data_IF_512898419664
#
_entry.id   IF_512898419664
#
_cell.length_a   1.000
_cell.length_b   1.000
_cell.length_c   1.000
_cell.angle_alpha   90.00
_cell.angle_beta   90.00
_cell.angle_gamma   90.00
#
_symmetry.space_group_name_H-M   'P 1'
#
loop_
_entity.id
_entity.type
_entity.pdbx_description
1 polymer ?
#
# COMPACT_ATOMS: atom_id res chain seq x y z
N UNK A 1 -8.59 5.92 26.41
CA UNK A 1 -8.99 6.92 27.95
C UNK A 1 -9.86 6.95 28.82
N UNK A 2 -10.94 7.16 28.33
CA UNK A 2 -12.56 7.04 29.12
C UNK A 2 -12.87 5.39 29.58
N UNK A 3 -12.49 4.45 28.63
CA UNK A 3 -12.15 2.79 29.67
C UNK A 3 -11.57 2.66 30.59
N UNK A 4 -10.41 3.49 30.67
CA UNK A 4 -9.12 3.08 32.02
C UNK A 4 -9.85 3.81 32.73
N UNK A 5 -10.48 5.35 32.69
CA UNK A 5 -11.11 6.23 33.60
C UNK A 5 -12.49 5.27 34.59
N UNK A 6 -13.29 4.76 33.55
CA UNK A 6 -14.36 4.18 34.20
C UNK A 6 -14.08 2.39 35.00
N UNK A 7 -12.91 2.01 34.52
CA UNK A 7 -11.83 1.08 35.38
C UNK A 7 -11.42 1.33 36.78
N UNK A 8 -10.77 2.63 36.71
CA UNK A 8 -10.49 3.19 37.96
C UNK A 8 -11.31 4.04 38.80
N UNK A 9 -12.52 3.95 38.19
CA UNK A 9 -13.72 4.54 39.07
C UNK A 9 -13.28 6.34 39.18
N UNK A 10 -12.88 6.96 37.79
CA UNK A 10 -12.21 8.15 37.61
C UNK A 10 -13.33 9.16 36.92
N UNK A 11 -13.35 10.29 37.54
CA UNK A 11 -14.46 10.66 36.61
C UNK A 11 -13.94 11.56 35.42
N UNK A 12 -12.80 12.35 35.45
CA UNK A 12 -11.87 12.90 34.46
C UNK A 12 -11.22 12.39 34.26
N UNK A 13 -10.70 12.60 32.23
CA UNK A 13 -9.08 12.11 32.41
C UNK A 13 -8.16 12.11 32.55
N UNK A 14 -7.96 13.84 33.51
CA UNK A 14 -6.81 14.45 33.66
C UNK A 14 -6.34 13.66 35.30
N UNK A 15 -7.46 12.94 36.07
CA UNK A 15 -7.31 12.12 36.30
C UNK A 15 -6.35 10.81 37.09
N UNK A 16 -6.43 10.20 35.53
CA UNK A 16 -5.24 8.89 35.19
C UNK A 16 -4.30 9.81 35.20
N UNK A 17 -3.82 10.57 35.16
CA UNK A 17 -2.47 11.16 33.85
C UNK A 17 -2.12 12.44 35.16
N UNK A 18 -1.74 12.51 36.55
CA UNK A 18 -1.23 13.09 37.56
C UNK A 18 -0.19 13.56 36.56
N UNK A 19 0.43 15.00 36.93
CA UNK A 19 1.70 15.81 36.14
C UNK A 19 1.48 16.09 34.34
N UNK A 20 0.51 15.45 34.28
CA UNK A 20 -0.13 16.22 32.77
C UNK A 20 -0.98 16.52 32.49
N UNK A 21 -0.64 18.28 31.74
CA UNK A 21 -1.88 18.96 31.40
C UNK A 21 -2.31 18.13 29.67
N UNK A 22 -3.58 17.60 29.98
CA UNK A 22 -4.34 17.02 28.78
C UNK A 22 -5.39 18.35 28.28
N UNK A 23 -5.06 19.43 28.82
CA UNK A 23 -6.58 20.21 28.64
C UNK A 23 -6.33 20.80 27.33
N UNK A 24 -7.32 20.32 26.54
CA UNK A 24 -6.87 20.91 24.80
C UNK A 24 -6.65 19.88 24.05
N UNK A 25 -6.05 18.90 24.48
CA UNK A 25 -5.09 18.11 23.99
C UNK A 25 -6.23 17.30 23.26
N UNK A 26 -6.22 17.02 21.45
CA UNK A 26 -7.05 15.83 21.45
C UNK A 26 -5.77 14.72 21.22
N UNK A 27 -5.90 14.15 21.74
CA UNK A 27 -5.62 12.29 22.13
C UNK A 27 -6.04 11.20 20.72
N UNK A 28 -6.63 11.66 20.15
CA UNK A 28 -7.27 10.84 18.91
C UNK A 28 -6.44 11.28 17.90
N UNK A 29 -5.93 12.91 17.74
CA UNK A 29 -5.16 13.21 16.95
C UNK A 29 -3.52 12.61 17.40
N UNK A 30 -3.22 13.39 18.29
CA UNK A 30 -1.54 12.94 18.98
C UNK A 30 -1.74 12.78 20.44
N UNK A 31 -0.09 11.98 20.81
CA UNK A 31 -0.27 11.54 22.37
C UNK A 31 1.18 12.12 22.42
N UNK A 32 1.42 13.13 23.47
CA UNK A 32 2.84 13.31 23.07
C UNK A 32 3.57 11.56 23.89
N UNK A 33 5.06 11.59 23.20
CA UNK A 33 5.63 10.65 24.03
C UNK A 33 5.83 9.98 25.57
N UNK A 34 6.27 11.05 26.46
CA UNK A 34 6.09 10.51 27.73
C UNK A 34 4.91 10.75 28.27
N UNK A 35 3.45 10.67 27.50
CA UNK A 35 2.07 10.66 28.18
C UNK A 35 1.82 8.93 27.69
N UNK A 36 2.67 8.87 26.22
CA UNK A 36 2.38 7.23 25.92
C UNK A 36 3.09 6.45 26.76
N UNK A 37 4.27 6.94 27.05
CA UNK A 37 5.32 6.06 28.09
C UNK A 37 4.78 5.61 29.18
N UNK A 38 3.92 6.93 29.76
CA UNK A 38 3.24 6.93 31.09
C UNK A 38 1.35 5.94 30.97
N UNK A 39 0.89 5.73 30.26
CA UNK A 39 -0.08 5.28 29.93
C UNK A 39 0.56 3.56 29.65
N UNK A 40 1.60 3.13 29.39
CA UNK A 40 2.08 1.70 28.63
C UNK A 40 2.37 1.39 29.77
N UNK A 41 3.39 1.96 30.73
CA UNK A 41 3.64 1.63 32.33
C UNK A 41 2.08 1.51 33.13
N UNK A 42 1.24 1.79 32.88
CA UNK A 42 -0.20 1.45 33.49
C UNK A 42 -1.07 1.03 32.88
N UNK A 43 -0.66 0.46 32.05
CA UNK A 43 -1.20 -0.99 31.15
C UNK A 43 -0.98 -1.96 30.75
N UNK A 44 -1.48 -3.01 30.20
CA UNK A 44 -0.63 -4.32 29.70
C UNK A 44 -0.54 -3.90 27.94
N UNK A 45 -0.44 -2.51 27.85
CA UNK A 45 -0.92 -2.43 26.10
C UNK A 45 0.86 -1.34 25.70
N UNK A 46 1.59 -2.83 25.15
CA UNK A 46 2.66 -1.47 24.78
C UNK A 46 2.89 0.43 24.17
N UNK A 47 3.50 0.76 24.20
CA UNK A 47 3.97 2.14 23.70
C UNK A 47 3.69 2.29 21.65
N UNK A 48 3.97 1.08 21.05
CA UNK A 48 3.77 0.83 19.51
C UNK A 48 2.20 0.55 19.81
N UNK A 49 1.30 -0.38 20.43
CA UNK A 49 0.21 -0.60 19.75
C UNK A 49 -0.51 0.75 20.51
N UNK A 50 -0.43 1.93 21.42
CA UNK A 50 -0.83 3.14 21.70
C UNK A 50 -0.43 3.65 20.67
N UNK A 51 0.20 4.10 20.48
CA UNK A 51 0.73 4.97 18.75
C UNK A 51 -0.42 4.59 17.89
N UNK A 52 -0.14 3.31 17.65
CA UNK A 52 -1.28 2.50 16.61
C UNK A 52 -2.71 3.11 16.36
N UNK A 53 -3.01 3.47 17.79
CA UNK A 53 -4.58 4.37 18.29
C UNK A 53 -5.06 5.28 17.78
N UNK A 54 -3.49 6.47 17.54
CA UNK A 54 -3.76 8.26 16.79
C UNK A 54 -3.70 8.15 15.45
N UNK A 55 -3.86 9.32 15.43
CA UNK A 55 -3.81 9.16 13.96
C UNK A 55 -2.15 9.88 13.71
N UNK A 56 -1.21 10.10 14.85
CA UNK A 56 0.00 10.39 14.65
C UNK A 56 0.65 8.93 14.40
N UNK A 57 0.41 8.04 14.62
CA UNK A 57 0.17 6.34 14.61
C UNK A 57 0.73 6.20 13.27
N UNK A 58 -0.24 6.73 12.10
CA UNK A 58 -0.92 6.41 10.73
C UNK A 58 0.20 7.39 10.08
N UNK A 59 1.20 8.05 10.62
CA UNK A 59 2.39 9.13 9.56
C UNK A 59 3.30 8.03 9.35
N UNK A 60 3.81 8.20 8.19
CA UNK A 60 3.27 8.84 6.71
C UNK A 60 2.44 8.55 6.20
N UNK A 61 2.00 7.62 6.61
CA UNK A 61 1.25 6.38 5.88
C UNK A 61 -0.38 7.07 5.16
N UNK A 62 -1.26 7.16 6.08
CA UNK A 62 -2.25 7.87 6.13
C UNK A 62 -2.17 9.38 5.73
N UNK A 63 -1.36 10.25 6.27
CA UNK A 63 -1.47 11.50 6.28
C UNK A 63 0.42 11.99 6.67
N UNK A 64 0.39 12.91 6.21
CA UNK A 64 1.99 13.70 5.94
C UNK A 64 2.28 13.85 7.31
N UNK A 65 1.58 14.81 7.98
CA UNK A 65 1.55 15.18 9.53
C UNK A 65 0.19 15.57 10.10
N UNK A 66 -0.01 15.93 11.10
CA UNK A 66 -1.09 15.52 12.15
C UNK A 66 -1.33 17.51 12.07
N UNK A 67 -0.51 18.12 12.01
CA UNK A 67 -0.51 19.44 11.64
C UNK A 67 -1.13 20.15 10.12
N UNK A 68 -2.31 20.46 10.16
CA UNK A 68 -2.57 21.16 9.00
C UNK A 68 -1.75 22.02 8.36
N UNK A 69 -1.27 23.29 8.89
CA UNK A 69 -0.19 23.74 8.63
C UNK A 69 1.33 22.95 7.46
N UNK A 70 1.39 21.80 8.02
CA UNK A 70 2.16 21.06 7.47
C UNK A 70 1.80 19.87 5.86
N UNK A 71 0.90 19.68 6.14
CA UNK A 71 -0.13 19.08 5.16
C UNK A 71 -0.45 20.10 4.08
N UNK A 72 0.16 19.48 2.51
CA UNK A 72 0.14 20.18 1.07
C UNK A 72 -0.86 19.32 0.77
N UNK A 73 -2.05 19.72 0.35
CA UNK A 73 -3.51 19.45 -0.77
C UNK A 73 -2.89 19.02 -1.82
N UNK A 74 -2.18 19.74 -2.55
CA UNK A 74 -2.14 19.48 -4.27
C UNK A 74 -1.18 18.20 -4.08
N UNK A 75 0.27 18.07 -3.42
CA UNK A 75 1.09 16.83 -3.36
C UNK A 75 0.65 16.02 -2.46
N UNK A 76 -0.64 16.08 -1.80
CA UNK A 76 -1.44 14.67 -1.68
C UNK A 76 -2.06 14.08 -2.33
N UNK A 77 -2.72 14.86 -2.50
CA UNK A 77 -4.18 14.76 -3.45
C UNK A 77 -3.97 14.58 -5.00
N UNK A 78 -2.86 15.10 -5.29
CA UNK A 78 -2.69 15.42 -7.46
C UNK A 78 -1.47 14.31 -7.42
N UNK A 79 -0.97 14.05 -6.46
CA UNK A 79 0.23 12.86 -6.63
C UNK A 79 0.84 12.16 -7.76
N UNK A 80 -0.76 11.91 -7.92
CA UNK A 80 -1.21 10.52 -8.78
C UNK A 80 -1.94 10.99 -9.83
N UNK A 81 -2.40 10.55 -10.70
CA UNK A 81 -3.30 10.71 -11.86
C UNK A 81 -3.85 9.23 -12.21
N UNK A 82 -5.04 9.05 -11.84
CA UNK A 82 -5.45 7.54 -12.14
C UNK A 82 -6.89 7.54 -13.35
N UNK A 83 -7.56 8.24 -12.93
CA UNK A 83 -9.00 8.32 -14.38
C UNK A 83 -8.54 8.96 -15.09
N UNK A 84 -8.36 10.53 -14.74
CA UNK A 84 -7.90 11.60 -15.54
C UNK A 84 -6.31 11.59 -15.57
N UNK A 85 -6.39 12.23 -16.99
CA UNK A 85 -4.72 12.54 -17.16
C UNK A 85 -4.81 14.20 -16.05
N UNK A 86 -3.76 14.15 -15.68
CA UNK A 86 -3.30 15.39 -15.41
C UNK A 86 -2.92 16.78 -15.55
N UNK A 87 -3.04 16.73 -16.97
CA UNK A 87 -3.49 18.38 -17.62
C UNK A 87 -5.05 18.93 -17.20
N UNK A 88 -5.90 17.65 -17.14
CA UNK A 88 -7.33 18.04 -16.89
C UNK A 88 -7.84 18.38 -15.78
N UNK A 89 -6.66 17.72 -14.80
CA UNK A 89 -7.19 18.45 -13.33
C UNK A 89 -7.10 19.31 -13.32
N UNK A 90 -6.10 20.24 -13.41
CA UNK A 90 -5.38 21.57 -12.97
C UNK A 90 -6.28 22.57 -12.82
N UNK A 91 -7.16 23.21 -13.80
CA UNK A 91 -8.31 23.76 -13.42
C UNK A 91 -9.57 23.52 -12.26
N UNK A 92 -10.01 22.24 -11.56
CA UNK A 92 -10.71 22.03 -10.63
C UNK A 92 -10.36 21.94 -9.96
N UNK A 93 -8.49 21.53 -9.39
CA UNK A 93 -7.52 21.44 -8.37
C UNK A 93 -7.55 22.70 -7.72
N UNK A 94 -7.54 23.92 -8.35
CA UNK A 94 -7.63 25.26 -7.86
C UNK A 94 -9.02 26.07 -7.20
N UNK A 95 -10.19 25.87 -7.69
CA UNK A 95 -11.41 25.54 -7.07
C UNK A 95 -11.77 24.93 -5.49
N UNK A 96 -11.21 24.12 -5.62
CA UNK A 96 -11.46 22.86 -3.94
C UNK A 96 -10.48 23.40 -3.37
N UNK A 97 -9.42 23.48 -4.23
CA UNK A 97 -8.05 23.79 -2.23
C UNK A 97 -8.16 25.08 -1.42
N UNK A 98 -8.42 23.46 -0.56
CA UNK A 98 -8.96 24.62 1.03
C UNK A 98 -8.18 25.80 1.33
N UNK A 99 -8.44 26.34 2.63
CA UNK A 99 -7.47 27.55 2.34
C UNK A 99 -6.41 26.72 3.53
N UNK A 100 -5.02 27.59 3.40
CA UNK A 100 -3.84 26.97 4.21
C UNK A 100 -3.84 26.51 5.23
N UNK A 101 -3.24 25.75 5.57
CA UNK A 101 -3.76 25.15 7.31
C UNK A 101 -5.00 25.01 7.53
N UNK A 102 -6.11 24.36 7.02
CA UNK A 102 -7.37 24.20 7.72
C UNK A 102 -7.56 22.71 7.28
N UNK A 103 -6.20 21.77 6.49
CA UNK A 103 -7.19 20.73 5.69
C UNK A 103 -5.76 19.82 6.32
N UNK A 104 -6.39 18.03 6.53
CA UNK A 104 -6.26 16.85 6.56
C UNK A 104 -6.28 16.29 5.82
N UNK A 105 -5.77 15.02 5.06
CA UNK A 105 -6.50 14.51 4.35
C UNK A 105 -7.24 13.49 5.42
N UNK A 106 -8.43 12.81 4.96
CA UNK A 106 -9.42 11.94 5.16
C UNK A 106 -9.91 12.15 6.62
N UNK A 107 -9.26 13.29 6.97
CA UNK A 107 -10.11 13.70 8.33
C UNK A 107 -11.03 14.76 8.27
N UNK A 108 -12.04 14.38 8.97
CA UNK A 108 -13.15 15.13 8.81
C UNK A 108 -13.66 15.77 10.47
N UNK A 109 -15.00 17.08 10.22
CA UNK A 109 -15.24 16.66 11.80
C UNK A 109 -15.59 15.08 12.15
N UNK A 110 -15.37 15.29 13.34
CA UNK A 110 -15.57 13.89 13.94
C UNK A 110 -16.78 13.21 14.55
N UNK A 111 -17.79 12.56 13.64
CA UNK A 111 -19.29 11.99 14.17
C UNK A 111 -18.95 10.43 14.36
N UNK A 112 -19.34 10.04 15.85
CA UNK A 112 -18.93 8.70 15.96
C UNK A 112 -19.86 8.26 15.57
N UNK A 113 -19.27 7.10 14.65
CA UNK A 113 -20.05 5.86 13.98
C UNK A 113 -19.03 4.41 14.68
N UNK A 114 -20.06 3.88 14.68
CA UNK A 114 -19.96 2.32 14.64
C UNK A 114 -20.91 1.36 13.76
N UNK A 115 -20.21 0.17 13.59
CA UNK A 115 -20.94 -1.15 13.28
C UNK A 115 -22.16 -1.34 14.08
N UNK A 116 -23.23 -1.59 13.44
CA UNK A 116 -24.54 -2.10 14.58
C UNK A 116 -24.20 -3.33 14.68
N UNK A 117 -23.13 -4.57 13.85
CA UNK A 117 -23.68 -5.36 14.20
C UNK A 117 -22.06 -5.78 15.25
N UNK A 118 -20.69 -5.14 14.98
CA UNK A 118 -19.51 -5.24 15.71
C UNK A 118 -20.49 -5.10 17.43
N UNK A 119 -21.23 -4.06 17.56
CA UNK A 119 -21.80 -3.69 18.53
C UNK A 119 -22.74 -4.33 19.01
N UNK A 120 -23.56 -5.27 18.28
CA UNK A 120 -24.44 -6.56 18.52
C UNK A 120 -23.92 -7.51 19.40
N UNK A 121 -22.55 -7.82 18.83
CA UNK A 121 -21.78 -9.04 18.88
C UNK A 121 -20.87 -8.46 19.74
N UNK A 122 -21.10 -7.21 21.12
CA UNK A 122 -20.50 -6.77 22.15
C UNK A 122 -21.24 -7.80 23.04
N UNK A 123 -20.00 -8.88 24.11
CA UNK A 123 -20.74 -9.34 25.23
C UNK A 123 -21.82 -8.03 26.10
N UNK A 124 -22.57 -8.78 27.01
CA UNK A 124 -23.18 -7.39 27.96
C UNK A 124 -22.02 -6.58 28.84
N UNK A 125 -21.03 -7.76 29.28
CA UNK A 125 -19.83 -7.04 30.00
C UNK A 125 -18.75 -6.27 29.24
N UNK A 126 -18.81 -6.52 28.05
CA UNK A 126 -17.48 -5.69 27.65
C UNK A 126 -17.46 -3.93 26.88
N UNK A 127 -16.92 -3.44 27.05
CA UNK A 127 -16.74 -1.99 27.22
C UNK A 127 -17.07 -1.69 25.65
N UNK A 128 -18.36 -0.56 25.65
CA UNK A 128 -18.83 -0.25 23.76
C UNK A 128 -17.58 0.53 23.39
N UNK A 129 -16.46 0.06 22.77
CA UNK A 129 -15.40 0.89 22.29
C UNK A 129 -15.74 1.02 20.70
N UNK A 130 -14.87 2.30 20.55
CA UNK A 130 -14.92 2.89 18.58
C UNK A 130 -14.11 3.19 18.40
N UNK A 131 -13.58 2.11 16.99
CA UNK A 131 -12.48 2.58 16.17
C UNK A 131 -12.27 3.19 15.61
N UNK A 132 -11.11 4.30 15.93
CA UNK A 132 -10.72 5.63 15.19
C UNK A 132 -10.63 5.46 13.54
N UNK A 133 -10.59 4.09 13.21
CA UNK A 133 -10.52 4.48 11.32
C UNK A 133 -11.71 4.46 11.03
N UNK A 134 -12.69 3.73 12.00
CA UNK A 134 -14.69 4.24 11.50
C UNK A 134 -14.71 5.54 11.48
N UNK A 135 -13.99 6.69 12.17
CA UNK A 135 -14.38 7.88 12.23
C UNK A 135 -14.21 8.47 11.30
N UNK A 136 -12.84 7.88 10.53
CA UNK A 136 -11.90 8.43 9.15
C UNK A 136 -13.01 8.64 7.81
N UNK A 137 -13.47 9.76 7.10
CA UNK A 137 -13.79 9.59 5.82
C UNK A 137 -13.45 8.37 4.82
N UNK A 138 -12.62 7.90 4.88
CA UNK A 138 -11.68 6.86 4.12
C UNK A 138 -12.36 5.73 4.05
N UNK A 139 -13.47 5.16 5.49
CA UNK A 139 -14.43 3.94 5.37
C UNK A 139 -15.80 4.63 5.48
N UNK A 140 -16.49 3.81 4.62
CA UNK A 140 -18.09 4.01 5.07
C UNK A 140 -18.70 2.48 5.19
N UNK A 141 -17.82 1.82 5.34
CA UNK A 141 -18.29 0.66 5.82
C UNK A 141 -17.60 -0.59 6.89
N UNK A 142 -18.26 -1.53 7.38
CA UNK A 142 -17.50 -2.05 8.21
C UNK A 142 -16.57 -2.97 7.45
N UNK A 143 -15.54 -3.10 7.63
CA UNK A 143 -14.38 -4.23 6.93
C UNK A 143 -14.93 -5.45 7.05
N UNK A 144 -15.27 -5.80 8.55
CA UNK A 144 -15.87 -7.43 9.05
C UNK A 144 -17.01 -7.55 8.49
N UNK A 145 -17.71 -6.94 8.73
CA UNK A 145 -19.44 -7.06 8.20
C UNK A 145 -19.76 -6.46 7.21
N UNK A 146 -19.52 -5.97 6.25
CA UNK A 146 -19.65 -5.35 4.75
C UNK A 146 -21.16 -4.72 5.08
N UNK A 147 -21.40 -3.90 6.06
CA UNK A 147 -22.54 -3.05 6.29
C UNK A 147 -22.26 -1.81 6.90
N UNK A 148 -22.80 -0.90 6.46
CA UNK A 148 -22.59 1.01 6.88
C UNK A 148 -22.64 1.11 8.01
N UNK A 149 -21.36 2.07 8.09
CA UNK A 149 -21.39 2.48 9.39
C UNK A 149 -22.22 3.46 9.81
N UNK A 150 -22.67 3.57 11.00
CA UNK A 150 -24.09 4.04 11.25
C UNK A 150 -23.47 5.29 12.24
N UNK A 151 -24.43 6.24 12.16
CA UNK A 151 -23.59 7.64 13.21
C UNK A 151 -24.41 7.04 14.93
N UNK A 152 -23.61 7.43 15.87
CA UNK A 152 -24.23 6.91 16.81
C UNK A 152 -23.38 7.93 17.71
N UNK A 153 -24.26 8.47 19.43
CA UNK A 153 -23.48 8.40 20.27
C UNK A 153 -23.54 7.67 21.29
N UNK A 154 -21.91 7.05 21.73
CA UNK A 154 -21.67 6.55 22.53
C UNK A 154 -21.65 6.59 23.72
N UNK A 155 -22.08 6.15 24.87
CA UNK A 155 -21.74 6.46 26.37
C UNK A 155 -20.63 5.33 26.78
N UNK A 156 -19.98 5.82 27.34
CA UNK A 156 -18.95 4.56 27.25
C UNK A 156 -19.29 3.43 28.67
N UNK A 157 -19.13 2.31 28.50
CA UNK A 157 -19.56 1.63 29.17
C UNK A 157 -20.99 1.57 29.87
N UNK A 158 -21.74 2.02 28.46
CA UNK A 158 -23.25 2.09 29.03
C UNK A 158 -24.10 1.44 27.91
N UNK A 159 -24.33 2.64 26.51
CA UNK A 159 -24.91 2.15 25.71
C UNK A 159 -24.87 2.92 24.22
N UNK A 160 -25.36 2.38 23.17
CA UNK A 160 -25.14 3.30 22.26
C UNK A 160 -26.47 3.74 21.40
N UNK A 161 -26.55 5.11 21.56
CA UNK A 161 -27.77 5.62 20.59
C UNK A 161 -27.67 5.59 19.25
N UNK A 162 -28.18 5.09 18.83
CA UNK A 162 -28.11 5.07 17.01
C UNK A 162 -28.75 6.83 16.96
N UNK A 163 -28.45 7.51 15.80
CA UNK A 163 -29.09 8.54 15.22
C UNK A 163 -30.05 8.26 14.53
N UNK A 164 -29.79 7.28 13.57
CA UNK A 164 -31.50 6.43 13.12
C UNK A 164 -31.99 6.21 14.23
N UNK A 165 -33.53 6.42 14.29
CA UNK A 165 -34.69 5.88 14.59
C UNK A 165 -34.91 4.10 14.42
N UNK A 166 -34.14 3.26 15.10
CA UNK A 166 -34.50 2.38 14.74
C UNK A 166 -36.03 1.96 15.32
N UNK A 167 -37.45 1.65 14.47
CA UNK A 167 -38.64 1.51 15.09
C UNK A 167 -38.74 0.18 15.97
N UNK A 168 -37.57 -0.86 15.65
CA UNK A 168 -37.25 -1.95 16.47
C UNK A 168 -35.92 -1.68 17.67
N UNK A 169 -35.83 -2.26 18.97
CA UNK A 169 -35.43 -2.48 20.10
C UNK A 169 -33.58 -2.84 19.43
N UNK A 170 -33.00 -2.93 18.31
CA UNK A 170 -31.76 -3.49 17.53
C UNK A 170 -32.04 -2.42 15.78
N UNK A 171 -30.97 -2.10 15.88
CA UNK A 171 -30.67 -1.28 14.43
C UNK A 171 -30.05 -1.86 13.27
N UNK A 172 -31.03 -2.08 12.70
CA UNK A 172 -30.97 -3.25 11.34
C UNK A 172 -29.66 -2.85 10.48
N UNK A 173 -28.50 -3.82 10.07
CA UNK A 173 -27.75 -3.44 9.82
C UNK A 173 -27.94 -3.07 7.62
N UNK A 174 -27.90 -2.09 7.55
CA UNK A 174 -27.34 -1.77 5.75
C UNK A 174 -26.30 -2.28 5.13
N UNK A 175 -26.56 -3.37 4.40
CA UNK A 175 -25.18 -4.16 3.10
C UNK A 175 -24.95 -2.77 2.25
N UNK A 176 -23.39 -3.01 2.30
CA UNK A 176 -23.03 -2.06 1.09
C UNK A 176 -22.63 -2.86 -0.21
N UNK A 177 -22.60 -2.24 -1.50
CA UNK A 177 -22.24 -2.32 -2.56
C UNK A 177 -20.74 -3.52 -2.30
N UNK A 178 -20.40 -4.82 -2.91
CA UNK A 178 -19.29 -5.99 -3.30
C UNK A 178 -18.20 -4.50 -3.19
N UNK A 179 -17.81 -3.50 -4.30
CA UNK A 179 -16.86 -2.61 -4.51
C UNK A 179 -16.32 -1.52 -3.25
N UNK A 180 -17.16 -1.03 -2.24
CA UNK A 180 -17.33 -0.58 -1.75
C UNK A 180 -16.66 -1.57 -0.08
N UNK A 181 -17.17 -2.81 0.06
CA UNK A 181 -16.25 -3.44 0.75
C UNK A 181 -15.36 -4.01 0.61
N UNK A 182 -14.69 -4.14 -0.58
CA UNK A 182 -13.51 -4.83 -1.28
C UNK A 182 -12.80 -3.54 -1.06
N UNK A 183 -13.24 -1.70 -1.20
CA UNK A 183 -12.00 -1.25 -1.16
C UNK A 183 -11.74 -0.63 0.42
N UNK A 184 -13.15 -0.87 0.95
CA UNK A 184 -13.25 -0.55 2.60
C UNK A 184 -12.17 -1.63 3.07
N UNK A 185 -12.71 -2.86 3.12
CA UNK A 185 -11.41 -4.00 3.81
C UNK A 185 -10.13 -3.71 3.35
N UNK A 186 -9.86 -3.55 1.73
CA UNK A 186 -8.78 -2.71 1.70
C UNK A 186 -8.08 -1.65 2.33
N UNK A 187 -8.07 -0.43 2.32
CA UNK A 187 -7.95 0.14 2.94
C UNK A 187 -8.19 -0.04 4.85
N UNK A 188 -8.61 -0.66 4.68
CA UNK A 188 -8.07 -0.94 6.56
C UNK A 188 -6.96 -2.21 6.97
N UNK A 189 -6.74 -2.59 6.03
CA UNK A 189 -5.68 -3.48 6.05
C UNK A 189 -4.79 -2.55 6.02
N UNK A 190 -4.81 -2.03 4.70
CA UNK A 190 -3.22 -1.04 4.74
C UNK A 190 -2.83 0.07 5.76
N UNK A 191 -4.06 0.11 6.77
CA UNK A 191 -3.61 0.61 8.02
C UNK A 191 -3.05 -0.19 9.00
N UNK A 192 -3.24 -1.05 8.89
CA UNK A 192 -2.99 -1.97 9.93
C UNK A 192 -1.59 -3.26 9.76
N UNK A 193 -1.13 -3.19 8.19
CA UNK A 193 -0.14 -4.17 7.59
C UNK A 193 0.77 -3.28 6.83
N UNK A 194 0.68 -1.62 6.66
CA UNK A 194 1.19 -1.19 5.89
C UNK A 194 1.63 -1.45 4.48
N UNK A 195 0.68 -2.26 3.73
CA UNK A 195 0.64 -2.49 2.40
C UNK A 195 -0.53 -2.96 2.05
N UNK A 196 -0.83 -3.07 0.56
CA UNK A 196 -1.95 -3.65 -0.50
C UNK A 196 -1.61 -4.37 -1.41
N UNK A 197 -2.23 -5.02 -1.33
CA UNK A 197 -2.15 -6.23 -2.69
C UNK A 197 -2.81 -5.94 -3.63
N UNK A 198 -2.63 -5.07 -4.88
CA UNK A 198 -3.21 -5.00 -6.25
C UNK A 198 -2.33 -5.98 -6.72
N UNK A 199 -3.47 -6.29 -8.11
CA UNK A 199 -2.83 -7.68 -9.50
C UNK A 199 -1.28 -7.65 -9.55
N UNK A 200 -1.18 -6.39 -9.85
CA UNK A 200 0.46 -6.29 -10.61
C UNK A 200 1.27 -6.38 -9.15
N UNK A 201 1.02 -5.76 -8.47
CA UNK A 201 2.39 -5.81 -7.11
C UNK A 201 1.99 -5.33 -5.44
N UNK A 202 2.64 -5.39 -4.79
CA UNK A 202 2.09 -5.23 -3.08
C UNK A 202 2.50 -3.76 -3.43
N UNK A 203 1.52 -2.59 -3.00
CA UNK A 203 1.82 -1.39 -2.85
C UNK A 203 1.88 -0.82 -1.29
N UNK A 204 2.64 -0.03 -1.09
CA UNK A 204 2.88 0.49 0.21
C UNK A 204 1.86 1.17 0.43
N UNK A 205 1.32 1.34 1.83
CA UNK A 205 -0.15 2.40 2.19
C UNK A 205 0.12 3.92 1.92
N UNK A 206 1.26 4.07 2.32
CA UNK A 206 1.24 5.39 1.30
C UNK A 206 0.89 6.12 0.38
N UNK A 207 0.84 4.74 -0.70
CA UNK A 207 0.81 5.26 -2.47
C UNK A 207 -0.73 4.79 -2.18
N UNK A 208 -0.80 3.63 -1.69
CA UNK A 208 -2.35 3.64 -1.24
C UNK A 208 -3.54 4.62 -1.42
N UNK A 209 -3.30 5.04 -0.27
CA UNK A 209 -3.74 6.38 0.05
C UNK A 209 -3.82 7.42 -0.52
N UNK A 210 -3.05 7.36 -1.15
CA UNK A 210 -2.70 8.69 -1.97
C UNK A 210 -3.37 8.64 -3.46
N UNK A 211 -2.68 7.42 -3.89
CA UNK A 211 -3.59 6.74 -5.37
C UNK A 211 -5.34 6.72 -4.93
N UNK A 212 -5.74 6.11 -3.91
CA UNK A 212 -6.97 6.59 -4.03
C UNK A 212 -7.60 7.45 -3.98
N UNK A 213 -6.80 9.02 -3.02
CA UNK A 213 -7.45 10.15 -2.61
C UNK A 213 -7.47 10.86 -3.91
N UNK A 214 -6.88 10.57 -4.50
CA UNK A 214 -6.46 11.34 -6.41
C UNK A 214 -8.06 10.53 -7.14
N UNK A 215 -8.09 9.36 -7.10
CA UNK A 215 -9.73 9.06 -7.70
C UNK A 215 -10.77 9.44 -6.94
N UNK A 216 -10.71 9.49 -5.61
CA UNK A 216 -11.71 10.53 -4.69
C UNK A 216 -12.03 11.83 -5.44
N UNK A 217 -11.22 12.10 -6.08
CA UNK A 217 -11.04 13.60 -6.55
C UNK A 217 -11.34 14.02 -8.02
N UNK A 218 -10.76 12.69 -8.66
CA UNK A 218 -11.28 12.52 -10.05
C UNK A 218 -12.46 12.38 -10.16
N UNK A 219 -13.62 11.46 -9.29
CA UNK A 219 -14.92 11.24 -9.51
C UNK A 219 -15.49 12.58 -9.46
N UNK A 220 -14.86 13.34 -8.60
CA UNK A 220 -15.59 14.75 -8.10
C UNK A 220 -15.29 15.70 -9.25
N UNK A 221 -14.30 15.58 -10.26
CA UNK A 221 -14.49 16.01 -11.31
C UNK A 221 -16.13 16.79 -11.79
N UNK A 222 -16.12 18.03 -12.67
CA UNK A 222 -17.55 18.31 -13.17
C UNK A 222 -17.36 17.66 -15.02
N UNK A 223 -18.75 16.62 -15.06
CA UNK A 223 -18.37 16.72 -16.64
C UNK A 223 -17.91 17.42 -17.75
N UNK A 224 -18.51 18.75 -17.48
CA UNK A 224 -18.08 19.81 -18.48
C UNK A 224 -16.62 19.81 -18.62
N UNK A 225 -15.77 19.28 -17.48
CA UNK A 225 -14.11 19.98 -17.38
C UNK A 225 -13.65 18.39 -17.57
N UNK A 226 -14.19 17.63 -17.49
CA UNK A 226 -13.48 15.92 -17.83
C UNK A 226 -12.84 15.22 -19.44
N UNK A 227 -13.62 16.79 -20.25
CA UNK A 227 -13.22 16.75 -22.34
C UNK A 227 -14.13 15.35 -22.15
N UNK A 228 -12.62 15.04 -23.09
CA UNK A 228 -13.42 13.33 -23.40
C UNK A 228 -13.83 12.37 -22.30
N UNK A 229 -13.39 12.57 -20.82
CA UNK A 229 -13.57 11.52 -20.24
C UNK A 229 -15.00 11.52 -19.45
N UNK A 230 -15.46 12.82 -19.63
CA UNK A 230 -16.76 12.66 -19.48
C UNK A 230 -17.73 11.56 -19.16
N UNK A 231 -17.85 10.68 -20.39
CA UNK A 231 -18.41 9.48 -20.53
C UNK A 231 -18.05 8.49 -19.82
N UNK A 232 -17.02 8.07 -19.14
CA UNK A 232 -16.30 7.76 -17.87
C UNK A 232 -17.28 8.06 -16.54
N UNK A 233 -16.76 8.96 -16.26
CA UNK A 233 -17.03 9.70 -15.11
C UNK A 233 -18.80 9.78 -15.17
N UNK A 234 -19.28 9.53 -16.52
CA UNK A 234 -21.05 9.52 -16.25
C UNK A 234 -21.05 8.42 -15.98
N UNK A 235 -20.48 7.40 -16.65
CA UNK A 235 -20.39 5.52 -16.53
C UNK A 235 -20.17 5.28 -15.32
N UNK A 236 -19.49 5.81 -14.45
CA UNK A 236 -19.10 5.66 -13.11
C UNK A 236 -20.74 5.91 -11.93
N UNK A 237 -20.62 7.18 -12.44
CA UNK A 237 -21.89 7.62 -11.36
C UNK A 237 -23.07 6.82 -11.48
N UNK A 238 -23.40 6.45 -13.27
CA UNK A 238 -24.75 5.92 -13.18
C UNK A 238 -24.70 4.49 -12.74
N UNK A 239 -23.47 3.58 -12.73
CA UNK A 239 -23.41 2.55 -11.47
C UNK A 239 -23.44 2.64 -10.05
N UNK A 240 -23.18 3.54 -9.87
CA UNK A 240 -23.50 3.54 -8.68
C UNK A 240 -25.38 3.84 -7.92
N UNK A 241 -26.11 4.04 -9.14
CA UNK A 241 -27.59 4.46 -8.87
C UNK A 241 -27.47 6.48 -7.87
N UNK A 242 -26.64 6.78 -7.90
CA UNK A 242 -26.76 8.29 -7.67
C UNK A 242 -26.05 9.45 -8.45
N UNK A 243 -26.53 10.35 -8.70
CA UNK A 243 -25.72 11.70 -9.19
C UNK A 243 -24.61 12.38 -7.88
N UNK A 244 -23.67 12.67 -9.16
CA UNK A 244 -22.55 13.53 -8.38
C UNK A 244 -22.88 14.16 -7.28
N UNK A 245 -22.62 14.62 -6.23
CA UNK A 245 -22.64 15.62 -5.05
C UNK A 245 -22.56 17.17 -6.28
N UNK A 246 -23.34 18.17 -5.57
CA UNK A 246 -23.04 19.21 -6.65
C UNK A 246 -22.00 20.46 -5.68
N UNK A 247 -21.72 19.96 -4.21
CA UNK A 247 -20.85 20.71 -3.92
C UNK A 247 -19.82 20.22 -3.93
N UNK A 248 -19.52 19.21 -4.65
CA UNK A 248 -18.29 17.72 -5.00
C UNK A 248 -17.02 18.48 -6.04
N UNK A 249 -18.09 19.91 -6.98
CA UNK A 249 -16.77 20.65 -7.71
C UNK A 249 -16.75 22.18 -6.92
N UNK A 250 -16.65 22.60 -5.50
CA UNK A 250 -16.50 23.61 -4.75
C UNK A 250 -15.58 23.40 -3.16
N UNK A 251 -15.86 22.10 -3.03
CA UNK A 251 -15.42 22.03 -1.92
C UNK A 251 -14.63 20.94 -1.78
N UNK A 252 -13.32 20.23 -0.69
CA UNK A 252 -12.72 18.84 -0.50
C UNK A 252 -13.73 18.47 -0.38
N UNK A 253 -13.27 16.98 -0.55
CA UNK A 253 -13.56 15.50 -0.11
C UNK A 253 -14.22 15.74 1.32
N UNK A 254 -13.42 15.90 2.32
CA UNK A 254 -13.54 15.95 3.39
C UNK A 254 -14.26 17.27 4.30
N UNK A 255 -14.93 18.26 3.20
CA UNK A 255 -15.92 19.05 3.86
C UNK A 255 -17.07 18.95 3.69
N UNK A 256 -17.31 18.01 2.06
CA UNK A 256 -18.90 17.54 1.80
C UNK A 256 -19.91 16.88 2.99
N UNK A 257 -21.11 16.87 3.02
CA UNK A 257 -22.02 16.03 4.12
C UNK A 257 -21.75 14.54 4.01
N UNK A 258 -21.58 13.91 5.39
CA UNK A 258 -21.00 12.67 4.89
C UNK A 258 -22.04 11.73 4.06
N UNK A 259 -23.51 12.11 3.88
CA UNK A 259 -23.97 11.23 3.05
C UNK A 259 -23.61 11.48 1.67
N UNK A 260 -22.97 12.96 1.52
CA UNK A 260 -22.30 12.82 -0.07
C UNK A 260 -20.90 12.38 -0.30
N UNK A 261 -20.15 12.33 0.86
CA UNK A 261 -19.30 11.56 0.99
C UNK A 261 -19.07 9.87 0.49
N UNK A 262 -20.23 9.65 1.34
CA UNK A 262 -20.84 7.75 1.17
C UNK A 262 -20.87 7.70 -0.42
N UNK A 263 -21.01 8.63 -1.16
CA UNK A 263 -21.48 8.64 -2.74
C UNK A 263 -20.21 8.54 -3.32
N UNK A 264 -19.46 9.75 -3.02
CA UNK A 264 -18.29 9.47 -4.05
C UNK A 264 -16.85 9.00 -3.25
N UNK A 265 -17.43 8.01 -2.29
CA UNK A 265 -16.34 6.63 -1.66
C UNK A 265 -16.92 5.42 -2.81
N UNK A 266 -18.86 5.46 -2.82
CA UNK A 266 -19.24 4.67 -3.76
C UNK A 266 -18.31 4.63 -5.32
N UNK A 267 -18.63 6.01 -5.85
CA UNK A 267 -17.92 6.11 -6.88
C UNK A 267 -16.52 5.80 -7.03
N UNK A 268 -15.76 6.45 -6.44
CA UNK A 268 -14.10 5.66 -6.51
C UNK A 268 -14.36 4.29 -6.26
N UNK A 269 -14.73 3.79 -5.57
CA UNK A 269 -14.87 2.01 -5.16
C UNK A 269 -15.30 1.19 -6.30
N UNK A 270 -16.25 1.54 -7.56
CA UNK A 270 -16.98 1.10 -8.29
C UNK A 270 -15.92 1.96 -9.48
N UNK A 271 -14.90 2.79 -9.94
CA UNK A 271 -14.08 2.98 -10.31
C UNK A 271 -12.82 2.22 -10.29
N UNK A 272 -12.41 2.04 -9.39
CA UNK A 272 -11.21 1.22 -9.05
C UNK A 272 -11.59 -0.13 -9.45
N UNK A 273 -12.79 -0.91 -9.02
CA UNK A 273 -12.64 -2.08 -9.70
C UNK A 273 -13.14 -2.00 -10.92
N UNK A 274 -13.90 -1.35 -11.56
CA UNK A 274 -14.04 -0.83 -13.26
C UNK A 274 -12.60 -0.97 -13.98
N UNK A 275 -11.44 -0.03 -12.98
CA UNK A 275 -10.57 -0.39 -14.02
C UNK A 275 -9.46 -1.66 -13.67
N UNK A 276 -9.79 -2.77 -12.11
CA UNK A 276 -9.30 -3.66 -12.12
C UNK A 276 -9.52 -4.56 -12.99
N UNK A 277 -10.95 -5.00 -13.71
CA UNK A 277 -11.30 -5.87 -14.21
C UNK A 277 -11.00 -5.21 -16.01
N UNK A 278 -10.56 -4.14 -16.32
CA UNK A 278 -10.34 -3.86 -17.34
C UNK A 278 -11.63 -3.34 -17.88
N UNK A 279 -13.01 -2.72 -17.19
CA UNK A 279 -14.33 -2.69 -18.29
C UNK A 279 -14.37 -1.25 -18.33
N UNK A 280 -13.49 -0.41 -17.40
CA UNK A 280 -13.38 0.88 -18.01
C UNK A 280 -11.90 1.27 -18.08
N UNK A 281 -11.95 2.00 -19.25
CA UNK A 281 -10.25 3.00 -19.20
C UNK A 281 -10.29 3.73 -18.75
N UNK A 282 -8.77 3.86 -18.10
CA UNK A 282 -7.91 4.82 -16.82
C UNK A 282 -7.11 5.78 -17.76
N UNK A 283 -7.00 7.47 -17.79
CA UNK A 283 -6.35 8.20 -18.73
C UNK A 283 -5.61 8.34 -17.92
N UNK A 284 -5.23 8.49 -16.49
CA UNK A 284 -4.11 9.19 -15.88
C UNK A 284 -2.81 8.26 -15.97
N UNK A 285 -1.46 8.92 -15.86
CA UNK A 285 -0.25 7.84 -15.75
C UNK A 285 -0.02 6.77 -15.11
N UNK A 286 -0.55 6.82 -13.98
CA UNK A 286 -0.66 5.84 -12.85
C UNK A 286 -2.20 4.83 -13.12
N UNK A 287 -2.75 4.96 -13.94
CA UNK A 287 -3.71 3.96 -13.80
C UNK A 287 -2.66 2.11 -13.78
N UNK A 288 -2.02 2.27 -14.40
CA UNK A 288 -1.15 0.94 -14.78
C UNK A 288 -1.45 -0.06 -13.43
N UNK A 289 -1.23 0.77 -11.86
CA UNK A 289 -1.69 0.57 -11.08
C UNK A 289 -2.62 -0.11 -10.47
N UNK A 290 -3.70 -0.21 -11.06
CA UNK A 290 -4.70 -0.54 -10.61
C UNK A 290 -5.09 -1.40 -12.05
N UNK A 291 -4.73 -1.42 -12.79
CA UNK A 291 -4.76 -1.73 -14.26
C UNK A 291 -4.59 -3.61 -14.31
N UNK A 292 -5.61 -4.64 -14.95
CA UNK A 292 -4.95 -5.89 -14.70
C UNK A 292 -3.73 -5.82 -15.03
N UNK A 293 -3.18 -7.34 -14.96
CA UNK A 293 -1.73 -7.83 -16.52
C UNK A 293 -2.10 -7.83 -17.21
N UNK A 294 -1.65 -7.42 -18.37
CA UNK A 294 -1.70 -7.70 -19.50
C UNK A 294 -1.66 -9.35 -20.09
N UNK A 295 -2.53 -9.93 -20.34
CA UNK A 295 -2.20 -11.31 -20.51
C UNK A 295 -1.02 -10.83 -22.07
N UNK A 296 0.71 -11.24 -21.52
CA UNK A 296 1.25 -11.23 -22.71
C UNK A 296 1.11 -12.69 -23.48
N UNK A 297 0.68 -13.09 -24.38
CA UNK A 297 0.80 -14.45 -24.81
C UNK A 297 2.07 -15.10 -24.82
N UNK A 298 2.63 -15.68 -23.96
CA UNK A 298 3.85 -16.14 -23.60
C UNK A 298 4.22 -16.71 -25.21
N UNK A 299 5.32 -16.51 -25.82
CA UNK A 299 6.02 -17.22 -27.15
C UNK A 299 5.76 -18.44 -26.90
N UNK A 300 5.04 -19.16 -27.55
CA UNK A 300 5.33 -20.66 -27.73
C UNK A 300 6.31 -21.27 -27.97
N UNK A 301 7.61 -20.53 -27.97
CA UNK A 301 8.91 -20.91 -28.59
C UNK A 301 8.61 -21.21 -29.80
N UNK A 302 9.38 -20.66 -30.62
CA UNK A 302 9.66 -20.88 -32.00
C UNK A 302 10.73 -22.58 -31.75
N UNK A 303 9.62 -23.69 -32.25
CA UNK A 303 10.03 -24.50 -32.46
C UNK A 303 11.57 -25.25 -32.97
N UNK A 304 12.65 -25.72 -32.36
CA UNK A 304 14.02 -24.76 -32.86
C UNK A 304 13.85 -25.62 -34.39
N UNK A 305 14.02 -24.48 -35.22
CA UNK A 305 14.19 -25.50 -36.56
C UNK A 305 15.72 -25.65 -36.71
N UNK A 306 15.00 -27.13 -37.30
CA UNK A 306 16.72 -28.25 -37.57
C UNK A 306 17.69 -27.29 -38.81
N UNK A 307 18.50 -26.81 -37.96
CA UNK A 307 19.65 -25.69 -38.42
C UNK A 307 20.11 -26.37 -39.71
N UNK A 308 20.35 -25.16 -40.51
CA UNK A 308 20.19 -24.85 -41.78
C UNK A 308 21.59 -25.16 -42.06
N UNK A 309 22.63 -24.80 -41.14
CA UNK A 309 24.29 -24.79 -41.26
C UNK A 309 24.53 -26.47 -40.88
N UNK A 310 25.17 -26.80 -42.48
CA UNK A 310 25.80 -28.29 -42.25
C UNK A 310 26.70 -28.05 -41.07
N UNK A 311 26.37 -29.12 -40.24
CA UNK A 311 27.30 -29.94 -39.03
C UNK A 311 28.55 -29.80 -39.83
N UNK A 312 29.33 -29.05 -38.83
CA UNK A 312 30.87 -29.24 -39.40
C UNK A 312 31.62 -30.91 -38.80
N UNK A 313 31.63 -31.73 -39.75
CA UNK A 313 31.71 -33.13 -39.50
C UNK A 313 33.04 -33.38 -38.63
N UNK A 314 33.84 -32.05 -38.06
CA UNK A 314 35.31 -31.67 -37.26
C UNK A 314 34.42 -31.53 -35.79
N UNK A 315 34.92 -32.00 -34.43
CA UNK A 315 34.79 -31.38 -33.09
C UNK A 315 36.03 -30.35 -33.41
N UNK A 316 35.64 -29.38 -32.67
CA UNK A 316 36.93 -28.49 -32.65
C UNK A 316 38.16 -29.20 -31.42
N UNK A 317 37.63 -30.47 -30.83
CA UNK A 317 38.59 -31.45 -30.28
C UNK A 317 39.17 -32.41 -31.25
N UNK A 318 39.03 -32.06 -32.41
CA UNK A 318 39.65 -33.10 -33.16
C UNK A 318 41.23 -32.82 -33.54
N UNK A 319 42.10 -33.07 -32.74
CA UNK A 319 43.72 -32.65 -33.07
C UNK A 319 44.23 -31.75 -31.50
N UNK A 320 43.14 -32.27 -30.64
CA UNK A 320 44.12 -31.32 -29.29
C UNK A 320 44.37 -32.44 -28.46
N UNK A 321 44.66 -33.48 -28.31
CA UNK A 321 45.15 -34.54 -27.34
C UNK A 321 46.67 -34.77 -28.35
N UNK A 322 46.57 -34.30 -29.81
CA UNK A 322 47.77 -34.18 -30.68
C UNK A 322 48.76 -33.20 -30.40
N UNK A 323 48.34 -31.81 -30.09
CA UNK A 323 48.42 -30.99 -29.80
C UNK A 323 49.05 -30.87 -28.32
N UNK A 324 48.49 -31.35 -27.25
CA UNK A 324 48.86 -31.41 -26.07
C UNK A 324 50.48 -32.53 -26.06
N UNK A 325 50.26 -33.33 -26.52
CA UNK A 325 50.72 -34.31 -26.91
C UNK A 325 52.63 -33.85 -27.10
N UNK A 326 52.36 -32.83 -28.05
CA UNK A 326 53.47 -32.20 -28.92
C UNK A 326 54.29 -30.96 -28.10
N UNK A 327 52.94 -30.45 -27.29
CA UNK A 327 53.74 -29.28 -26.51
C UNK A 327 54.37 -30.21 -25.14
N UNK A 328 53.87 -31.04 -24.50
CA UNK A 328 54.28 -32.21 -23.82
C UNK A 328 55.96 -32.29 -23.86
N UNK A 329 56.18 -32.88 -25.32
CA UNK A 329 57.75 -33.74 -25.99
C UNK A 329 58.50 -32.07 -26.19
N UNK A 330 57.89 -31.15 -26.59
CA UNK A 330 58.73 -29.38 -26.63
C UNK A 330 59.52 -29.25 -25.30
N UNK A 331 58.40 -28.96 -24.28
CA UNK A 331 58.75 -28.71 -23.08
C UNK A 331 59.79 -29.87 -22.37
N UNK A 332 60.16 -30.91 -22.31
CA UNK A 332 61.08 -32.27 -22.44
C UNK A 332 62.40 -31.06 -22.43
N UNK A 333 62.83 -30.51 -23.70
CA UNK A 333 63.60 -30.50 -24.24
C UNK A 333 63.89 -28.43 -23.88
N UNK A 334 62.85 -27.76 -23.68
CA UNK A 334 63.00 -26.25 -23.88
C UNK A 334 62.66 -26.04 -22.43
N UNK A 335 63.48 -25.16 -22.03
CA UNK A 335 62.69 -24.23 -20.85
C UNK A 335 61.80 -23.54 -20.76
N UNK A 336 61.82 -22.72 -22.04
CA UNK A 336 60.74 -21.62 -22.37
C UNK A 336 59.30 -22.24 -22.37
N UNK A 337 59.94 -23.11 -23.11
CA UNK A 337 58.30 -24.36 -23.33
C UNK A 337 57.63 -24.90 -22.27
N UNK A 338 58.69 -25.46 -21.34
CA UNK A 338 58.05 -25.75 -19.83
C UNK A 338 57.07 -24.90 -18.95
N UNK A 339 57.76 -23.94 -19.02
CA UNK A 339 57.42 -22.08 -18.36
C UNK A 339 56.16 -22.24 -18.82
N UNK A 340 55.78 -21.98 -20.28
CA UNK A 340 54.71 -21.51 -20.97
C UNK A 340 53.51 -22.52 -20.92
N UNK A 341 53.98 -23.71 -20.80
CA UNK A 341 52.70 -24.98 -20.62
C UNK A 341 52.25 -24.94 -18.82
N UNK A 342 53.48 -24.89 -18.02
CA UNK A 342 53.19 -24.88 -16.56
C UNK A 342 52.62 -23.43 -16.19
N UNK A 343 52.59 -22.42 -16.82
CA UNK A 343 51.91 -21.19 -16.68
C UNK A 343 50.56 -21.63 -17.45
N UNK A 344 50.26 -21.94 -18.45
CA UNK A 344 48.55 -22.65 -18.73
C UNK A 344 48.00 -23.63 -18.14
N UNK A 345 48.61 -24.53 -17.55
CA UNK A 345 48.08 -25.49 -16.56
C UNK A 345 47.92 -25.01 -15.55
N UNK A 346 48.60 -24.13 -14.91
CA UNK A 346 48.66 -23.46 -13.53
C UNK A 346 47.00 -22.51 -13.99
N UNK A 347 46.30 -22.13 -14.38
CA UNK A 347 45.49 -20.94 -15.11
C UNK A 347 44.04 -22.13 -14.21
N UNK A 348 43.90 -23.60 -14.46
CA UNK A 348 42.99 -24.02 -13.63
C UNK A 348 43.68 -24.80 -12.46
N UNK A 349 44.32 -24.33 -11.56
CA UNK A 349 45.02 -24.83 -10.04
C UNK A 349 44.83 -23.76 -9.30
N UNK A 350 43.95 -23.23 -8.71
CA UNK A 350 43.59 -22.62 -7.71
C UNK A 350 44.06 -22.55 -6.25
N UNK A 351 45.07 -23.76 -5.53
CA UNK A 351 45.06 -24.28 -4.57
C UNK A 351 46.50 -24.03 -4.62
N UNK A 352 46.72 -24.70 -3.27
CA UNK A 352 48.72 -24.74 -3.04
C UNK A 352 48.91 -25.97 -3.39
N UNK A 353 48.03 -27.06 -3.00
CA UNK A 353 48.34 -28.48 -3.20
C UNK A 353 47.76 -28.38 -4.07
N UNK A 354 47.06 -27.87 -5.61
CA UNK A 354 46.72 -28.43 -7.13
C UNK A 354 47.84 -28.00 -7.56
N UNK A 355 48.84 -26.78 -7.49
CA UNK A 355 50.24 -26.34 -7.82
C UNK A 355 51.32 -27.32 -7.51
N UNK A 356 51.13 -28.13 -5.88
CA UNK A 356 52.03 -28.82 -6.08
C UNK A 356 51.68 -30.75 -6.92
N UNK A 357 50.59 -30.88 -7.14
CA UNK A 357 50.34 -31.43 -7.75
C UNK A 357 50.99 -31.42 -9.05
N UNK A 358 50.71 -30.52 -9.85
CA UNK A 358 51.31 -29.85 -11.17
C UNK A 358 52.84 -30.23 -11.01
N UNK A 359 53.35 -29.50 -10.47
CA UNK A 359 54.95 -29.76 -10.33
C UNK A 359 55.32 -31.37 -10.29
N UNK A 360 54.75 -32.24 -9.22
CA UNK A 360 54.88 -33.53 -9.71
C UNK A 360 54.08 -34.37 -10.97
N UNK A 361 53.42 -33.68 -11.72
CA UNK A 361 53.24 -34.30 -12.55
C UNK A 361 54.12 -34.10 -14.03
N UNK A 362 54.53 -32.40 -13.85
CA UNK A 362 55.78 -32.10 -14.64
C UNK A 362 57.64 -32.98 -14.32
N UNK A 363 57.56 -33.23 -13.12
CA UNK A 363 58.50 -34.31 -12.57
C UNK A 363 58.55 -35.63 -13.19
N UNK A 364 57.70 -36.03 -13.38
CA UNK A 364 57.00 -37.55 -13.48
C UNK A 364 56.85 -37.79 -14.78
N UNK A 365 56.75 -36.42 -15.81
CA UNK A 365 57.01 -36.45 -17.34
C UNK A 365 58.16 -36.16 -17.87
N UNK A 366 59.50 -35.84 -16.89
CA UNK A 366 60.65 -35.82 -17.01
C UNK A 366 60.68 -34.26 -17.87
N UNK A 367 60.37 -33.71 -17.25
CA UNK A 367 60.01 -31.93 -17.86
C UNK A 367 60.43 -31.29 -16.83
N UNK A 368 61.46 -30.25 -17.16
CA UNK A 368 62.48 -29.46 -16.19
C UNK A 368 61.96 -28.02 -16.03
N UNK A 369 61.36 -28.19 -14.99
CA UNK A 369 60.74 -26.30 -14.40
C UNK A 369 62.16 -25.80 -14.39
N UNK A 370 62.19 -24.23 -14.76
CA UNK A 370 63.26 -22.79 -14.08
C UNK A 370 62.95 -22.74 -12.43
N UNK A 371 64.24 -22.96 -12.01
CA UNK A 371 64.39 -22.72 -10.48
C UNK A 371 63.67 -21.31 -10.15
#
# INVERSE_FOLDING_TARGET
MRRTCAYYGLARPADLLPGFDISGLDMDRYVPEPLLAHLAARSIVPVPRLRSMTLSGWIPWLLDDTDPARCDFDTYVHQFSVLLPADLAVHDRLCRTPEGGTWLPWVSEQRTRACPVCVDELECTADIGVTLVHQLSLLTSCPVHVCRLEFCTVLPGRAVLWDRTASDERLRPIPVSQEVARLDRRSARALTSGWVQLDRDRVHAAVWFRLLRSVVDDVCTPLCRAGRWSTVLSAIWNSTGHPRPPQASRVVFEHLRWTERERVVAAAASAVSAIEHGDLPAGGAHARLLAPIPDEPVDPGTAPTRSCFPASERSAWDGVQDAIDAAVEVARSDIAAAASLFAFLRTGCHTPEGTARLEKVFADLGIRLPP
#
